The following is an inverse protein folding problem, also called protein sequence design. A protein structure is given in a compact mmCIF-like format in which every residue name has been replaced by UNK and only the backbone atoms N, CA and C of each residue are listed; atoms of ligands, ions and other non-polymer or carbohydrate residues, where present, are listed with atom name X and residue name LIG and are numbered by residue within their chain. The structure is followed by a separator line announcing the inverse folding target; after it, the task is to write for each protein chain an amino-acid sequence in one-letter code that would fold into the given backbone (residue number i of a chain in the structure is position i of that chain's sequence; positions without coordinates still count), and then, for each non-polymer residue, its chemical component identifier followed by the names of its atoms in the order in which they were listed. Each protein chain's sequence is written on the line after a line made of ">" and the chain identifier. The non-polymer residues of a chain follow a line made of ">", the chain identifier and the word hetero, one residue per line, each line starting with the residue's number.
data_IF_584981800106
#
_entry.id   IF_584981800106
#
_cell.length_a   1.000
_cell.length_b   1.000
_cell.length_c   1.000
_cell.angle_alpha   90.00
_cell.angle_beta   90.00
_cell.angle_gamma   90.00
#
_symmetry.space_group_name_H-M   'P 1'
#
loop_
_entity.id
_entity.type
_entity.pdbx_description
1 polymer ?
#
# COMPACT_ATOMS: atom_id res chain seq x y z
N UNK A 1 10.54 -22.59 6.40
CA UNK A 1 10.24 -22.77 7.26
C UNK A 1 11.05 -21.60 7.03
N UNK A 2 10.69 -21.04 7.23
CA UNK A 2 10.54 -20.54 7.22
C UNK A 2 10.63 -19.84 7.39
N UNK A 3 10.49 -19.50 7.87
CA UNK A 3 10.59 -19.57 8.37
C UNK A 3 10.91 -18.45 8.50
N UNK A 4 10.24 -18.24 8.86
CA UNK A 4 10.82 -17.81 8.94
C UNK A 4 10.95 -17.11 9.49
N UNK A 5 10.71 -16.42 9.54
CA UNK A 5 10.86 -16.11 10.05
C UNK A 5 11.16 -14.79 9.77
N UNK A 6 11.23 -14.28 10.70
CA UNK A 6 11.77 -13.24 10.66
C UNK A 6 11.75 -12.70 11.07
N UNK A 7 12.08 -11.18 10.82
CA UNK A 7 11.41 -10.36 10.86
C UNK A 7 11.21 -9.84 10.69
N UNK A 8 11.20 -9.15 11.05
CA UNK A 8 11.00 -8.44 11.41
C UNK A 8 10.83 -7.17 10.63
N UNK A 9 10.38 -7.13 10.43
CA UNK A 9 10.19 -5.85 10.80
C UNK A 9 10.31 -5.51 12.00
N UNK A 10 10.38 -5.72 12.16
CA UNK A 10 10.56 -6.13 12.54
C UNK A 10 10.39 -6.99 12.62
N UNK A 11 9.64 -7.80 13.54
CA UNK A 11 9.38 -8.21 13.80
C UNK A 11 8.30 -8.96 13.69
N UNK A 12 8.18 -8.09 13.67
CA UNK A 12 7.64 -9.27 13.64
C UNK A 12 7.73 -9.89 13.15
N UNK A 13 7.48 -9.57 13.03
CA UNK A 13 7.60 -10.05 11.98
C UNK A 13 8.35 -10.73 11.15
N UNK A 14 8.64 -11.69 11.27
CA UNK A 14 9.30 -11.99 10.20
C UNK A 14 8.60 -12.81 9.59
N UNK A 15 7.12 -13.02 9.82
CA UNK A 15 5.94 -13.59 9.30
C UNK A 15 5.15 -12.51 8.42
N UNK A 16 5.78 -11.13 8.95
CA UNK A 16 5.28 -10.10 7.88
C UNK A 16 6.23 -10.01 6.53
N UNK A 17 7.32 -10.13 6.92
CA UNK A 17 8.55 -10.03 5.71
C UNK A 17 8.27 -10.72 5.17
N UNK A 18 8.55 -12.22 4.90
CA UNK A 18 8.11 -13.20 4.64
C UNK A 18 7.04 -13.24 3.49
N UNK A 19 5.60 -12.52 3.99
CA UNK A 19 4.88 -12.36 3.14
C UNK A 19 4.27 -11.07 2.60
N UNK A 20 5.57 -10.41 2.64
CA UNK A 20 5.65 -8.89 1.83
C UNK A 20 5.25 -9.55 0.32
N UNK A 21 4.96 -8.86 -0.42
CA UNK A 21 4.36 -8.54 -1.96
C UNK A 21 5.76 -7.18 -2.90
N UNK A 22 6.57 -8.53 -3.50
CA UNK A 22 7.47 -7.06 -4.52
C UNK A 22 6.32 -6.68 -5.51
N UNK A 23 6.28 -5.29 -5.46
CA UNK A 23 5.52 -5.10 -6.39
C UNK A 23 6.19 -4.23 -7.68
N UNK A 24 6.46 -4.99 -8.59
CA UNK A 24 7.17 -4.89 -9.88
C UNK A 24 6.57 -4.30 -10.97
N UNK A 25 5.52 -3.83 -11.05
CA UNK A 25 4.85 -3.37 -11.69
C UNK A 25 4.37 -2.41 -12.26
N UNK A 26 3.16 -1.65 -12.85
CA UNK A 26 1.93 -0.57 -12.47
C UNK A 26 1.34 -1.65 -11.74
N UNK A 27 0.45 -2.40 -12.27
CA UNK A 27 -0.69 -3.02 -11.49
C UNK A 27 -0.48 -4.30 -11.03
N UNK A 28 -0.85 -4.03 -9.38
CA UNK A 28 -0.31 -5.28 -8.83
C UNK A 28 -1.18 -6.27 -7.99
N UNK A 29 -2.06 -7.13 -7.92
CA UNK A 29 -3.25 -7.70 -6.95
C UNK A 29 -2.62 -7.88 -5.90
N UNK A 30 -3.21 -7.50 -4.99
CA UNK A 30 -2.55 -7.89 -3.56
C UNK A 30 -3.87 -8.92 -2.94
N UNK A 31 -3.50 -10.07 -2.74
CA UNK A 31 -3.63 -10.90 -1.69
C UNK A 31 -3.51 -10.96 0.07
N UNK A 32 -4.93 -10.68 0.65
CA UNK A 32 -4.93 -10.17 1.68
C UNK A 32 -4.96 -11.46 2.32
N UNK A 33 -4.08 -11.43 2.98
CA UNK A 33 -3.69 -12.84 4.60
C UNK A 33 -4.03 -12.56 5.68
N UNK A 34 -5.17 -13.06 6.66
CA UNK A 34 -5.34 -13.20 7.94
C UNK A 34 -5.76 -11.80 7.70
N UNK A 35 -6.17 -10.83 7.38
CA UNK A 35 -6.60 -9.74 7.37
C UNK A 35 -5.75 -8.64 7.17
N UNK A 36 -4.88 -8.91 6.30
CA UNK A 36 -3.53 -8.16 6.34
C UNK A 36 -2.58 -8.33 5.20
N UNK A 37 -2.04 -7.19 4.50
CA UNK A 37 -0.91 -7.57 3.40
C UNK A 37 0.30 -6.30 3.76
N UNK A 38 1.47 -6.46 3.36
CA UNK A 38 2.51 -5.97 3.11
C UNK A 38 3.11 -5.69 1.69
N UNK A 39 3.59 -4.88 1.25
CA UNK A 39 4.06 -4.30 0.10
C UNK A 39 4.86 -3.50 -0.04
N UNK A 40 6.08 -3.97 -0.57
CA UNK A 40 7.29 -3.31 -0.96
C UNK A 40 7.05 -2.77 -2.41
N UNK A 41 7.05 -1.55 -2.25
CA UNK A 41 7.08 -0.81 -3.64
C UNK A 41 8.50 0.26 -4.24
N UNK A 42 8.31 0.59 -5.21
CA UNK A 42 8.88 1.75 -5.36
C UNK A 42 8.93 2.79 -6.55
N UNK A 43 8.67 3.99 -6.29
CA UNK A 43 8.43 5.38 -6.84
C UNK A 43 9.58 5.60 -7.40
N UNK A 44 8.77 6.38 -8.80
CA UNK A 44 10.26 7.40 -9.62
C UNK A 44 10.93 6.52 -10.44
N UNK A 45 11.71 7.16 -11.53
CA UNK A 45 12.82 6.96 -12.34
C UNK A 45 12.06 6.83 -13.15
N UNK A 46 10.85 5.41 -13.50
CA UNK A 46 10.35 5.24 -15.06
C UNK A 46 9.43 5.75 -15.14
N UNK A 47 8.69 6.40 -14.47
CA UNK A 47 7.15 6.89 -14.30
C UNK A 47 5.83 6.58 -14.61
N UNK A 48 6.34 4.88 -13.99
CA UNK A 48 5.43 3.74 -13.55
C UNK A 48 4.33 4.51 -12.24
N UNK A 49 3.66 4.28 -12.72
CA UNK A 49 2.57 4.90 -11.32
C UNK A 49 2.03 3.66 -10.79
N UNK A 50 2.51 2.79 -9.54
CA UNK A 50 1.97 1.65 -8.73
C UNK A 50 0.41 1.98 -8.55
N UNK A 51 0.32 0.81 -8.71
CA UNK A 51 -1.26 0.65 -8.33
C UNK A 51 -1.29 -0.28 -7.60
N UNK A 52 -2.19 -0.65 -6.69
CA UNK A 52 -2.32 -1.91 -6.28
C UNK A 52 -4.14 -2.42 -6.39
N UNK A 53 -4.21 -3.42 -6.46
CA UNK A 53 -5.63 -3.87 -6.79
C UNK A 53 -6.20 -5.06 -5.29
N UNK A 54 -6.89 -5.21 -4.97
CA UNK A 54 -7.37 -5.64 -3.28
C UNK A 54 -8.67 -5.86 -3.39
N UNK A 55 -9.25 -6.79 -3.22
CA UNK A 55 -10.82 -7.18 -2.94
C UNK A 55 -11.30 -6.74 -1.87
N UNK A 56 -12.24 -5.83 -1.97
CA UNK A 56 -12.94 -5.40 -0.45
C UNK A 56 -14.60 -5.69 -0.68
N UNK A 57 -15.28 -5.58 0.54
CA UNK A 57 -16.17 -5.78 1.40
C UNK A 57 -16.60 -4.72 1.62
N UNK A 58 -17.90 -4.19 1.35
CA UNK A 58 -18.67 -2.86 1.94
C UNK A 58 -19.26 -3.04 3.60
N UNK A 59 -18.68 -2.04 3.62
CA UNK A 59 -18.52 -2.06 5.51
C UNK A 59 -16.81 -2.28 6.00
N UNK A 60 -16.38 -2.85 5.36
CA UNK A 60 -14.91 -3.34 6.05
C UNK A 60 -14.08 -1.87 6.15
N UNK A 61 -13.14 -2.02 6.68
CA UNK A 61 -12.16 -0.74 7.07
C UNK A 61 -10.50 -1.42 6.60
N UNK A 62 -10.50 -0.34 6.32
CA UNK A 62 -8.95 -0.85 6.07
C UNK A 62 -8.14 0.42 6.64
N UNK A 63 -6.99 -0.29 7.05
CA UNK A 63 -5.63 0.74 8.13
C UNK A 63 -4.60 0.43 6.86
N UNK A 64 -4.45 1.87 6.47
CA UNK A 64 -2.76 1.52 5.60
C UNK A 64 -2.26 2.43 6.35
N UNK A 65 -0.80 2.04 5.92
CA UNK A 65 0.40 3.02 6.74
C UNK A 65 1.39 2.88 5.48
N UNK A 66 2.11 3.55 5.51
CA UNK A 66 3.25 3.56 4.23
C UNK A 66 4.24 4.20 5.14
N UNK A 67 5.49 3.64 4.79
CA UNK A 67 6.75 3.97 5.01
C UNK A 67 8.09 4.12 4.47
N UNK A 68 7.92 5.29 3.68
CA UNK A 68 9.49 5.59 3.13
C UNK A 68 10.56 5.08 3.47
N UNK A 69 11.55 4.26 2.71
CA UNK A 69 12.53 3.64 3.08
C UNK A 69 14.20 4.93 2.81
N UNK A 70 13.65 5.85 2.54
CA UNK A 70 15.25 6.89 2.15
C UNK A 70 13.76 8.65 3.07
N UNK A 71 14.96 9.22 3.23
CA UNK A 71 14.75 9.94 3.60
C UNK A 71 14.10 11.22 2.73
N UNK A 72 13.41 12.02 2.86
CA UNK A 72 13.49 13.44 1.87
C UNK A 72 12.56 13.54 0.92
N UNK A 73 11.25 12.80 1.44
CA UNK A 73 10.10 12.71 0.63
C UNK A 73 9.10 11.86 1.44
N UNK A 74 8.00 11.99 1.04
CA UNK A 74 6.45 11.38 1.20
C UNK A 74 6.16 10.40 0.48
N UNK A 75 5.70 9.57 0.73
CA UNK A 75 4.98 8.43 -0.28
C UNK A 75 3.42 7.98 0.21
N UNK A 76 2.54 8.68 -0.59
CA UNK A 76 1.23 8.51 -0.10
C UNK A 76 0.50 7.66 -0.99
N UNK A 77 -1.55 7.33 -0.68
CA UNK A 77 -1.90 6.92 -1.43
C UNK A 77 -2.56 8.48 -2.21
N UNK A 78 -2.27 7.72 -3.40
CA UNK A 78 -2.86 9.44 -3.59
C UNK A 78 -4.32 9.54 -4.39
N UNK A 79 -4.93 8.01 -4.39
CA UNK A 79 -6.05 7.84 -4.80
C UNK A 79 -6.98 6.57 -4.45
N UNK A 80 -7.98 6.62 -3.81
CA UNK A 80 -8.88 5.02 -3.67
C UNK A 80 -9.56 5.27 -4.64
N UNK A 81 -9.96 4.25 -5.35
CA UNK A 81 -11.15 3.88 -6.67
C UNK A 81 -11.29 2.55 -6.19
N UNK A 82 -13.21 2.87 -5.99
CA UNK A 82 -13.76 1.65 -5.37
C UNK A 82 -14.56 1.04 -6.86
N UNK A 83 -15.00 0.39 -6.62
CA UNK A 83 -16.13 -0.54 -7.82
C UNK A 83 -17.29 0.68 -7.88
N UNK A 84 -17.30 0.94 -8.64
CA UNK A 84 -18.86 2.07 -9.62
C UNK A 84 -18.12 3.40 -9.60
N UNK A 85 -16.58 3.40 -9.46
CA UNK A 85 -15.83 4.48 -10.13
C UNK A 85 -15.99 5.61 -8.72
N UNK A 86 -16.06 5.47 -7.72
CA UNK A 86 -15.78 6.34 -6.71
C UNK A 86 -14.50 6.60 -6.12
N UNK A 87 -13.87 7.72 -6.36
CA UNK A 87 -12.46 8.24 -6.58
C UNK A 87 -12.26 8.99 -5.58
N UNK A 88 -11.19 8.55 -4.18
CA UNK A 88 -11.24 9.55 -3.28
C UNK A 88 -9.51 9.68 -2.81
N UNK A 89 -8.83 11.46 -2.56
CA UNK A 89 -7.46 10.90 -2.39
C UNK A 89 -7.63 12.86 -2.09
N UNK A 90 -6.61 13.01 -1.93
CA UNK A 90 -5.28 12.16 -1.39
C UNK A 90 -5.31 11.96 0.11
N UNK A 91 -4.39 10.90 0.39
CA UNK A 91 -4.24 10.35 1.75
C UNK A 91 -3.08 10.82 3.14
N UNK A 92 -3.05 10.41 4.16
CA UNK A 92 -1.78 10.77 4.76
C UNK A 92 -1.45 9.29 4.61
N UNK A 93 0.27 9.52 5.13
CA UNK A 93 0.88 8.08 5.53
C UNK A 93 0.27 7.05 6.04
N UNK A 94 -0.56 7.42 7.11
CA UNK A 94 -1.23 6.66 7.68
C UNK A 94 -2.88 6.76 8.27
N UNK A 95 -3.60 6.10 7.55
CA UNK A 95 -5.68 6.83 7.67
C UNK A 95 -6.36 5.09 8.23
N UNK A 96 -7.46 5.48 7.86
CA UNK A 96 -8.54 4.46 7.97
C UNK A 96 -9.54 4.90 7.14
N UNK A 97 -10.07 3.59 6.31
CA UNK A 97 -10.73 3.64 5.44
C UNK A 97 -11.58 2.98 5.11
N UNK A 98 -13.14 3.39 5.26
CA UNK A 98 -14.50 2.62 5.22
C UNK A 98 -14.60 2.20 3.71
N UNK A 99 -14.72 0.91 3.30
CA UNK A 99 -14.91 0.68 1.97
C UNK A 99 -16.79 0.83 1.45
N UNK A 100 -17.00 1.33 1.07
CA UNK A 100 -18.62 1.96 0.70
C UNK A 100 -19.10 0.58 -0.50
N UNK A 101 -18.49 0.21 -1.12
CA UNK A 101 -19.09 -1.24 -2.23
C UNK A 101 -18.12 -2.63 -1.74
N UNK A 102 -18.69 -3.29 -2.58
CA UNK A 102 -18.22 -4.75 -2.65
C UNK A 102 -17.52 -4.45 -3.99
N UNK A 103 -16.48 -5.01 -3.84
CA UNK A 103 -16.03 -5.36 -5.23
C UNK A 103 -13.89 -4.89 -5.82
N UNK A 104 -13.13 -5.11 -6.28
CA UNK A 104 -11.81 -4.78 -6.45
C UNK A 104 -11.97 -3.29 -6.51
N UNK A 105 -11.00 -2.91 -5.24
CA UNK A 105 -10.21 -1.58 -5.21
C UNK A 105 -9.04 -1.47 -5.69
N UNK A 106 -8.83 -0.17 -6.19
CA UNK A 106 -7.52 0.34 -6.55
C UNK A 106 -7.05 1.28 -5.79
N UNK A 107 -5.30 1.05 -5.24
CA UNK A 107 -5.09 1.94 -4.38
C UNK A 107 -3.46 2.66 -5.49
N UNK A 108 -3.69 3.68 -5.63
CA UNK A 108 -3.07 4.52 -6.51
C UNK A 108 -1.93 4.90 -6.02
N UNK A 109 -0.13 4.69 -5.74
CA UNK A 109 0.40 5.48 -5.17
C UNK A 109 0.79 7.00 -5.51
N UNK A 110 1.42 7.52 -4.85
CA UNK A 110 2.51 8.87 -5.54
C UNK A 110 2.85 9.17 -4.44
N UNK A 111 3.72 10.46 -4.65
CA UNK A 111 4.21 10.92 -3.90
C UNK A 111 3.47 12.85 -3.29
N UNK A 112 4.10 13.04 -2.57
CA UNK A 112 3.41 14.50 -1.76
C UNK A 112 4.21 15.50 -2.36
N UNK A 113 4.25 16.20 -3.47
CA UNK A 113 5.22 17.27 -4.07
C UNK A 113 4.77 18.57 -3.81
N UNK A 114 4.18 18.90 -2.68
CA UNK A 114 3.47 20.54 -2.58
C UNK A 114 4.87 20.60 -1.94
N UNK A 115 5.41 20.07 -0.92
CA UNK A 115 6.82 20.65 0.07
C UNK A 115 8.16 20.76 -0.42
N UNK A 116 8.18 20.59 -2.44
CA UNK A 116 9.20 19.89 -3.13
C UNK A 116 9.26 18.82 -4.11
N UNK A 117 10.40 18.01 -3.76
CA UNK A 117 10.73 17.24 -4.79
C UNK A 117 9.91 15.90 -4.57
N UNK A 118 9.55 15.24 -5.80
CA UNK A 118 8.87 13.99 -5.29
C UNK A 118 9.62 12.98 -4.97
N UNK A 119 9.33 11.97 -4.26
CA UNK A 119 10.10 11.01 -3.43
C UNK A 119 10.71 10.03 -4.28
N UNK A 120 11.68 9.70 -4.48
CA UNK A 120 12.53 8.47 -5.64
C UNK A 120 12.87 7.10 -4.51
N UNK A 121 12.41 5.82 -4.69
CA UNK A 121 13.01 5.17 -3.72
C UNK A 121 11.92 3.94 -3.42
N UNK A 122 12.63 3.18 -2.60
CA UNK A 122 11.27 2.12 -1.93
C UNK A 122 10.49 2.43 -1.03
N UNK A 123 9.54 2.06 -0.97
CA UNK A 123 8.53 2.14 0.40
C UNK A 123 7.73 0.72 0.78
N UNK A 124 7.60 0.74 1.76
CA UNK A 124 6.49 -0.54 2.62
C UNK A 124 4.75 0.27 2.63
N UNK A 125 4.04 -0.38 2.17
CA UNK A 125 2.91 -0.25 2.27
C UNK A 125 2.00 -1.39 2.95
N UNK A 126 1.74 -1.06 4.20
CA UNK A 126 1.02 -2.12 5.19
C UNK A 126 -0.33 -2.08 5.39
N UNK A 127 -1.52 -2.65 4.93
CA UNK A 127 -2.73 -3.02 5.28
C UNK A 127 -3.28 -3.96 6.16
N UNK A 128 -3.62 -3.50 6.48
CA UNK A 128 -5.11 -4.31 7.29
C UNK A 128 -6.60 -3.79 7.18
N UNK A 129 -7.12 -5.10 6.65
CA UNK A 129 -8.84 -5.02 6.60
C UNK A 129 -9.02 -5.83 7.80
N UNK A 130 -10.60 -5.32 8.24
CA UNK A 130 -11.57 -5.85 9.08
C UNK A 130 -12.93 -5.60 8.78
#
# INVERSE_FOLDING_TARGET
>A
MMAAETNDFESSSEATVRDTIEAGGRDTTIFIRDGEATIKGHLGGNKITPTYILPAWRGQTMVAVIKPLRKGGKVRINQIIQAGHISEGPFSDSFNYQFESNGNVRLVMGSDTVSGKPYTGDYYLHVTIK
#
